data_IF_529759667010
#
_entry.id   IF_529759667010
#
_cell.length_a   1.000
_cell.length_b   1.000
_cell.length_c   1.000
_cell.angle_alpha   90.00
_cell.angle_beta   90.00
_cell.angle_gamma   90.00
#
_symmetry.space_group_name_H-M   'P 1'
#
loop_
_entity.id
_entity.type
_entity.pdbx_description
1 polymer ?
#
# COMPACT_ATOMS: atom_id res chain seq x y z
N UNK A 1 -2.22 -9.34 -2.82
CA UNK A 1 -2.44 -7.60 -2.35
C UNK A 1 -3.33 -6.98 -3.08
N UNK A 2 -3.31 -6.79 -4.88
CA UNK A 2 -4.15 -5.81 -5.14
C UNK A 2 -5.42 -5.83 -5.48
N UNK A 3 -5.41 -7.12 -5.69
CA UNK A 3 -7.47 -7.62 -5.99
C UNK A 3 -7.99 -7.85 -4.56
N UNK A 4 -7.26 -8.89 -3.73
CA UNK A 4 -8.01 -9.24 -2.66
C UNK A 4 -7.84 -7.67 -1.45
N UNK A 5 -7.28 -6.72 -1.99
CA UNK A 5 -7.68 -5.41 -0.79
C UNK A 5 -8.45 -4.62 -1.29
N UNK A 6 -8.73 -4.60 -2.64
CA UNK A 6 -9.90 -4.02 -3.59
C UNK A 6 -11.13 -4.50 -3.15
N UNK A 7 -11.02 -6.03 -2.61
CA UNK A 7 -12.49 -6.72 -2.06
C UNK A 7 -12.52 -6.15 -0.58
N UNK A 8 -11.63 -5.70 -0.09
CA UNK A 8 -12.14 -5.73 1.32
C UNK A 8 -13.14 -4.13 1.81
N UNK A 9 -14.12 -4.71 2.59
CA UNK A 9 -14.70 -3.78 3.17
C UNK A 9 -14.15 -2.22 3.93
N UNK A 10 -14.24 -1.17 3.19
CA UNK A 10 -13.69 -0.04 3.65
C UNK A 10 -12.30 0.48 2.95
N UNK A 11 -12.04 -0.36 1.86
CA UNK A 11 -10.96 0.20 0.62
C UNK A 11 -11.98 0.57 -0.24
N UNK A 12 -11.62 2.08 -0.36
CA UNK A 12 -12.32 2.94 -1.27
C UNK A 12 -11.13 2.97 -2.86
N UNK A 13 -9.61 2.94 -2.41
CA UNK A 13 -8.87 3.36 -3.55
C UNK A 13 -7.55 2.53 -3.34
N UNK A 14 -6.92 1.57 -4.14
CA UNK A 14 -5.98 0.85 -3.66
C UNK A 14 -5.36 0.64 -5.17
N UNK A 15 -4.60 1.58 -5.53
CA UNK A 15 -3.52 1.79 -6.88
C UNK A 15 -1.73 1.63 -6.50
N UNK A 16 -1.69 0.81 -7.33
CA UNK A 16 -0.20 0.02 -7.22
C UNK A 16 0.60 0.88 -8.79
N UNK A 17 1.78 1.83 -8.38
CA UNK A 17 2.41 2.42 -9.71
C UNK A 17 4.00 1.97 -9.61
N UNK A 18 4.28 2.21 -10.51
CA UNK A 18 5.73 1.83 -10.79
C UNK A 18 6.39 3.80 -10.96
N UNK A 19 7.34 3.86 -10.01
CA UNK A 19 7.71 5.42 -10.29
C UNK A 19 8.38 5.56 -11.64
N UNK A 20 8.35 6.50 -12.58
CA UNK A 20 8.51 6.51 -14.20
C UNK A 20 10.23 7.50 -14.24
N UNK A 21 10.78 6.99 -14.87
CA UNK A 21 12.23 7.96 -15.01
C UNK A 21 13.34 7.99 -13.63
N UNK A 22 13.23 6.38 -13.03
CA UNK A 22 14.66 6.37 -12.21
C UNK A 22 15.70 6.15 -13.15
N UNK A 23 16.37 7.57 -12.94
CA UNK A 23 17.88 8.05 -12.86
C UNK A 23 18.82 6.81 -12.44
N UNK A 24 18.22 6.39 -11.02
CA UNK A 24 18.52 5.05 -10.25
C UNK A 24 18.77 3.44 -10.80
N UNK A 25 19.35 2.87 -10.47
CA UNK A 25 19.44 1.51 -10.99
C UNK A 25 18.49 0.69 -10.42
N UNK A 26 17.56 1.53 -9.68
CA UNK A 26 16.55 0.71 -8.28
C UNK A 26 15.00 1.31 -9.44
N UNK A 27 14.05 -0.10 -9.16
CA UNK A 27 12.65 0.56 -9.29
C UNK A 27 12.23 0.82 -8.17
N UNK A 28 11.11 1.50 -8.06
CA UNK A 28 10.37 2.16 -6.89
C UNK A 28 9.30 1.73 -7.29
N UNK A 29 8.70 1.39 -6.30
CA UNK A 29 6.92 1.08 -6.48
C UNK A 29 6.20 1.99 -5.12
N UNK A 30 5.14 2.72 -5.59
CA UNK A 30 4.23 3.39 -4.94
C UNK A 30 2.88 2.80 -4.95
N UNK A 31 1.94 2.56 -3.42
CA UNK A 31 0.93 1.99 -3.45
C UNK A 31 0.42 3.09 -2.72
N UNK A 32 -1.28 3.76 -3.30
CA UNK A 32 -2.00 4.59 -2.78
C UNK A 32 -3.33 3.94 -2.64
N UNK A 33 -3.44 4.22 -1.37
CA UNK A 33 -4.43 3.78 -0.59
C UNK A 33 -5.15 4.81 0.30
N UNK A 34 -7.20 4.79 -0.20
CA UNK A 34 -7.63 5.54 0.70
C UNK A 34 -8.72 4.62 1.33
N UNK A 35 -9.15 4.69 2.62
CA UNK A 35 -9.67 4.02 3.37
C UNK A 35 -10.88 4.74 4.35
N UNK A 36 -11.89 4.35 4.44
CA UNK A 36 -13.11 4.60 4.91
C UNK A 36 -12.83 5.27 6.06
N UNK A 37 -12.01 4.73 7.05
CA UNK A 37 -11.81 4.93 7.92
C UNK A 37 -10.39 4.26 8.71
N UNK A 38 -10.07 4.72 10.09
CA UNK A 38 -8.75 4.04 10.77
C UNK A 38 -9.48 2.45 11.34
N UNK A 39 -10.30 2.18 11.43
CA UNK A 39 -10.82 0.38 11.37
C UNK A 39 -10.31 -0.07 9.84
N UNK A 40 -11.15 0.31 8.98
CA UNK A 40 -10.87 -0.05 7.65
C UNK A 40 -9.09 -0.67 7.61
N UNK A 41 -8.64 0.92 8.02
CA UNK A 41 -7.24 0.65 7.72
C UNK A 41 -6.41 -0.97 8.29
N UNK A 42 -6.68 -0.74 10.24
CA UNK A 42 -6.56 -1.51 10.79
C UNK A 42 -6.94 -3.06 10.33
N UNK A 43 -8.40 -3.58 9.51
CA UNK A 43 -8.53 -4.47 9.08
C UNK A 43 -7.49 -4.66 7.90
N UNK A 44 -7.13 -3.99 6.77
CA UNK A 44 -6.64 -4.50 6.39
C UNK A 44 -5.14 -4.97 6.38
N UNK A 45 -4.49 -4.46 7.24
CA UNK A 45 -3.28 -4.33 8.41
C UNK A 45 -3.23 -6.04 8.89
N UNK A 46 -4.22 -6.68 9.57
CA UNK A 46 -4.72 -7.57 9.75
C UNK A 46 -4.73 -8.89 8.99
N UNK A 47 -5.09 -8.84 7.57
CA UNK A 47 -5.82 -9.66 6.68
C UNK A 47 -4.04 -10.66 6.25
N UNK A 48 -4.43 -11.86 5.96
CA UNK A 48 -3.48 -12.76 5.85
C UNK A 48 -2.45 -12.27 4.11
N UNK A 49 -3.25 -11.48 3.29
CA UNK A 49 -1.98 -11.37 2.14
C UNK A 49 -1.60 -10.21 2.25
N UNK A 50 -2.12 -9.16 3.51
CA UNK A 50 -1.05 -8.09 3.53
C UNK A 50 0.33 -8.71 4.67
N UNK A 51 0.00 -9.65 5.72
CA UNK A 51 0.98 -10.17 6.33
C UNK A 51 1.53 -11.08 5.52
N UNK A 52 1.23 -11.72 4.60
CA UNK A 52 1.87 -12.72 3.73
C UNK A 52 2.93 -11.64 2.92
N UNK A 53 2.45 -10.29 2.52
CA UNK A 53 3.21 -9.39 1.49
C UNK A 53 4.12 -9.12 2.10
N UNK A 54 4.14 -8.26 3.57
CA UNK A 54 4.90 -7.99 4.35
C UNK A 54 6.13 -9.04 4.72
N UNK A 55 5.79 -10.08 4.78
CA UNK A 55 7.21 -11.25 5.11
C UNK A 55 8.04 -11.42 4.22
N UNK A 56 7.17 -10.81 2.73
CA UNK A 56 8.12 -11.04 1.90
C UNK A 56 8.95 -10.47 0.79
N UNK A 57 8.88 -9.37 1.20
CA UNK A 57 9.05 -7.87 0.23
C UNK A 57 10.54 -7.59 0.94
N UNK A 58 10.69 -7.97 2.34
CA UNK A 58 11.49 -6.80 3.24
C UNK A 58 13.02 -7.32 2.57
N UNK A 59 13.41 -8.79 2.41
CA UNK A 59 14.11 -9.24 1.75
C UNK A 59 14.92 -8.56 0.28
N UNK A 60 13.45 -8.75 -0.49
CA UNK A 60 13.77 -7.71 -1.88
C UNK A 60 14.38 -6.22 -1.85
N UNK A 61 13.83 -5.73 -1.00
CA UNK A 61 13.78 -4.05 -0.76
C UNK A 61 15.05 -3.36 -0.44
N UNK A 62 16.13 -2.70 -1.20
CA UNK A 62 17.40 -2.21 -1.53
C UNK A 62 17.17 -1.07 -0.14
N UNK A 63 15.77 -0.72 0.15
CA UNK A 63 15.90 0.18 1.69
C UNK A 63 14.47 0.21 2.22
N UNK A 64 14.47 0.30 3.62
CA UNK A 64 13.07 0.05 4.46
C UNK A 64 11.59 0.70 3.52
N UNK A 65 10.65 -0.10 3.74
CA UNK A 65 9.35 0.73 3.10
C UNK A 65 8.71 1.79 3.99
N UNK A 66 8.56 3.01 3.08
CA UNK A 66 8.37 3.87 3.57
C UNK A 66 6.95 4.09 3.91
N UNK A 67 6.13 4.85 4.27
CA UNK A 67 4.61 4.81 4.83
C UNK A 67 4.28 6.06 5.41
N UNK A 68 3.21 7.06 4.78
CA UNK A 68 3.07 8.29 5.43
C UNK A 68 1.11 8.06 5.19
N UNK A 69 0.94 8.62 6.27
CA UNK A 69 -0.14 8.44 6.79
C UNK A 69 -0.80 10.03 6.70
N UNK A 70 -1.78 10.01 6.11
CA UNK A 70 -2.26 11.98 5.78
C UNK A 70 -3.66 11.57 5.97
N UNK A 71 -4.09 13.10 6.71
CA UNK A 71 -5.33 13.12 6.93
C UNK A 71 -5.68 14.02 5.61
N UNK A 72 -7.27 13.24 4.96
CA UNK A 72 -7.88 13.71 3.70
C UNK A 72 -8.70 15.03 4.26
N UNK A 73 -8.08 16.31 3.15
CA UNK A 73 -8.82 17.80 3.15
C UNK A 73 -10.03 17.78 2.08
N UNK A 74 -9.96 17.15 0.82
CA UNK A 74 -10.68 16.93 -0.09
C UNK A 74 -10.12 15.41 -0.38
N UNK A 75 -11.03 14.55 -0.32
CA UNK A 75 -10.65 13.69 -1.07
C UNK A 75 -12.25 12.98 -1.98
N UNK A 76 -11.73 12.37 -3.36
CA UNK A 76 -12.55 11.83 -4.21
C UNK A 76 -13.90 10.89 -3.38
#
# INVERSE_FOLDING_TARGET
>A
MINPTRSEEGNELYNFYEEKNNESKTTSFHLFEIYKDSAALDFHRNTPHYKNYRSKIVDLLEKPIEVKVLNSIDSV
#
